data_IF_407196748095
#
_entry.id   IF_407196748095
#
_cell.length_a   1.000
_cell.length_b   1.000
_cell.length_c   1.000
_cell.angle_alpha   90.00
_cell.angle_beta   90.00
_cell.angle_gamma   90.00
#
_symmetry.space_group_name_H-M   'P 1'
#
loop_
_entity.id
_entity.type
_entity.pdbx_description
1 polymer ?
#
# COMPACT_ATOMS: atom_id res chain seq x y z
N UNK A 1 25.05 -24.19 0.32
CA UNK A 1 24.44 -23.73 1.32
C UNK A 1 24.80 -23.99 2.65
N UNK A 2 24.26 -25.33 3.10
CA UNK A 2 24.96 -25.27 4.54
C UNK A 2 26.11 -25.26 4.96
N UNK A 3 26.92 -25.40 4.32
CA UNK A 3 28.38 -24.60 4.86
C UNK A 3 28.46 -23.38 4.92
N UNK A 4 28.06 -22.50 4.12
CA UNK A 4 27.45 -21.00 4.08
C UNK A 4 26.89 -20.24 5.39
N UNK A 5 25.62 -21.57 5.48
CA UNK A 5 25.03 -20.42 6.58
C UNK A 5 25.80 -21.10 8.57
N UNK A 6 26.17 -22.41 7.95
CA UNK A 6 27.20 -22.27 9.31
C UNK A 6 27.90 -21.67 9.90
N UNK A 7 28.85 -21.43 8.42
CA UNK A 7 30.13 -20.05 8.61
C UNK A 7 29.74 -18.93 9.11
N UNK A 8 28.66 -18.59 8.67
CA UNK A 8 27.78 -17.15 8.58
C UNK A 8 27.07 -17.38 10.53
N UNK A 9 26.45 -18.15 10.86
CA UNK A 9 25.68 -18.47 12.39
C UNK A 9 27.30 -18.55 13.17
N UNK A 10 28.59 -19.04 12.48
CA UNK A 10 29.66 -18.97 13.52
C UNK A 10 30.77 -18.04 13.43
N UNK A 11 30.77 -17.09 12.91
CA UNK A 11 31.57 -16.07 12.73
C UNK A 11 31.34 -15.11 12.60
N UNK A 12 30.36 -14.49 11.76
CA UNK A 12 29.46 -13.07 11.81
C UNK A 12 29.41 -12.55 12.85
N UNK A 13 28.96 -12.89 14.28
CA UNK A 13 29.07 -12.41 15.77
C UNK A 13 29.65 -12.15 16.49
N UNK A 14 31.23 -12.46 15.89
CA UNK A 14 32.78 -12.26 16.30
C UNK A 14 33.41 -11.20 15.16
N UNK A 15 32.92 -11.41 14.28
CA UNK A 15 33.56 -10.03 13.04
C UNK A 15 32.85 -8.95 12.89
N UNK A 16 31.68 -9.33 13.72
CA UNK A 16 30.69 -7.72 13.64
C UNK A 16 31.36 -6.74 15.28
N UNK A 17 31.49 -7.86 16.22
CA UNK A 17 32.19 -7.03 17.23
C UNK A 17 33.73 -6.82 17.38
N UNK A 18 34.36 -7.45 16.23
CA UNK A 18 36.11 -7.24 16.89
C UNK A 18 36.56 -6.50 15.47
N UNK A 19 35.95 -6.74 14.41
CA UNK A 19 36.78 -6.02 13.30
C UNK A 19 35.91 -5.22 12.43
N UNK A 20 36.58 -4.11 11.81
CA UNK A 20 36.23 -3.41 10.73
C UNK A 20 35.65 -3.91 9.64
N UNK A 21 34.15 -3.28 9.16
CA UNK A 21 33.12 -4.10 8.19
C UNK A 21 34.11 -4.06 6.65
N UNK A 22 34.44 -2.93 6.57
CA UNK A 22 35.26 -2.68 5.27
C UNK A 22 36.36 -3.65 4.88
N UNK A 23 36.11 -4.29 3.39
CA UNK A 23 36.27 -5.55 3.14
C UNK A 23 36.08 -6.71 3.67
N UNK A 24 35.67 -6.86 4.51
CA UNK A 24 35.58 -8.01 5.54
C UNK A 24 35.60 -9.32 4.98
N UNK A 25 36.02 -10.45 5.04
CA UNK A 25 35.86 -12.11 4.45
C UNK A 25 34.01 -12.23 4.66
N UNK A 26 34.01 -12.08 5.93
CA UNK A 26 32.56 -12.72 6.50
C UNK A 26 31.25 -11.86 5.84
N UNK A 27 31.84 -10.69 5.32
CA UNK A 27 30.59 -9.63 4.91
C UNK A 27 30.30 -10.05 3.45
N UNK A 28 31.47 -10.33 2.76
CA UNK A 28 32.11 -11.37 1.77
C UNK A 28 30.62 -12.34 1.53
N UNK A 29 31.07 -13.73 2.31
CA UNK A 29 30.37 -14.28 2.51
C UNK A 29 28.91 -14.90 2.15
N UNK A 30 28.15 -13.07 3.07
CA UNK A 30 26.79 -13.21 3.07
C UNK A 30 26.23 -12.21 1.41
N UNK A 31 27.44 -11.55 1.23
CA UNK A 31 26.91 -10.89 0.31
C UNK A 31 26.84 -11.64 -1.18
N UNK A 32 28.01 -12.56 -1.72
CA UNK A 32 28.44 -12.97 -2.67
C UNK A 32 28.15 -14.76 -2.45
N UNK A 33 29.20 -15.35 -1.58
CA UNK A 33 29.45 -16.49 -1.33
C UNK A 33 28.21 -17.56 -0.43
N UNK A 34 27.48 -16.88 -0.35
CA UNK A 34 26.22 -17.75 -0.06
C UNK A 34 25.08 -17.90 -1.53
N UNK A 35 24.91 -16.28 -1.46
CA UNK A 35 24.00 -15.71 -2.76
C UNK A 35 24.17 -17.10 -3.46
N UNK A 36 26.25 -17.32 -4.40
CA UNK A 36 25.95 -18.11 -5.75
C UNK A 36 25.96 -19.12 -4.78
N UNK A 37 26.26 -19.98 -3.78
CA UNK A 37 25.51 -20.89 -3.55
C UNK A 37 24.41 -21.41 -3.39
N UNK A 38 23.62 -20.08 -2.88
CA UNK A 38 22.31 -20.73 -2.90
C UNK A 38 21.80 -20.83 -4.51
N UNK A 39 22.41 -19.54 -5.72
CA UNK A 39 21.83 -19.96 -7.31
C UNK A 39 22.78 -21.29 -7.51
N UNK A 40 23.45 -21.77 -7.53
CA UNK A 40 23.83 -22.87 -7.66
C UNK A 40 23.23 -23.94 -7.56
N UNK A 41 22.90 -24.17 -5.96
CA UNK A 41 22.13 -25.33 -5.65
C UNK A 41 20.57 -25.24 -6.08
N UNK A 42 20.22 -23.91 -5.70
CA UNK A 42 18.54 -24.47 -6.15
C UNK A 42 17.94 -23.39 -7.58
N UNK A 43 19.06 -23.32 -8.02
CA UNK A 43 18.92 -22.66 -9.82
C UNK A 43 17.83 -22.22 -9.80
N UNK A 44 17.20 -20.77 -9.25
CA UNK A 44 15.73 -20.29 -9.14
C UNK A 44 16.07 -19.31 -10.96
N UNK A 45 15.31 -19.71 -11.42
CA UNK A 45 14.95 -18.21 -12.65
C UNK A 45 15.59 -17.13 -12.64
N UNK A 46 16.72 -17.15 -13.60
CA UNK A 46 17.39 -15.86 -13.36
C UNK A 46 16.53 -14.65 -14.23
N UNK A 47 15.93 -15.01 -15.58
CA UNK A 47 15.13 -14.10 -15.85
C UNK A 47 14.11 -13.49 -15.15
N UNK A 48 13.46 -14.34 -14.08
CA UNK A 48 12.42 -13.95 -13.09
C UNK A 48 13.03 -13.49 -11.79
N UNK A 49 13.88 -13.95 -11.16
CA UNK A 49 14.79 -14.04 -9.82
C UNK A 49 15.73 -12.91 -9.51
N UNK A 50 15.87 -11.98 -8.67
CA UNK A 50 17.15 -12.06 -8.51
C UNK A 50 17.40 -11.85 -7.05
N UNK A 51 18.69 -12.36 -6.50
CA UNK A 51 19.54 -12.40 -5.38
C UNK A 51 20.29 -11.55 -4.86
N UNK A 52 20.03 -11.22 -3.45
CA UNK A 52 20.76 -9.89 -3.27
C UNK A 52 21.12 -10.20 -1.55
N UNK A 53 22.00 -10.23 -1.34
CA UNK A 53 23.01 -10.31 -0.39
C UNK A 53 23.20 -9.36 0.84
N UNK A 54 22.82 -8.86 1.84
CA UNK A 54 23.21 -7.63 3.03
C UNK A 54 23.96 -8.11 3.93
N UNK A 55 25.18 -7.89 4.52
CA UNK A 55 26.05 -7.99 5.72
C UNK A 55 25.52 -6.26 5.91
N UNK A 56 25.25 -5.68 5.58
CA UNK A 56 24.87 -3.91 6.18
C UNK A 56 25.54 -2.71 5.18
N UNK A 57 25.41 -1.68 5.32
CA UNK A 57 26.21 -0.52 4.01
C UNK A 57 26.90 0.41 5.08
N UNK A 58 28.42 0.18 5.05
CA UNK A 58 29.36 1.20 5.59
C UNK A 58 29.70 0.69 7.05
N UNK A 59 28.35 0.05 7.72
CA UNK A 59 28.75 -0.65 8.93
C UNK A 59 27.85 -1.84 9.16
N UNK A 60 28.31 -3.05 9.82
CA UNK A 60 27.82 -4.44 10.17
C UNK A 60 25.76 -4.22 10.62
N UNK A 61 25.37 -4.78 9.48
CA UNK A 61 24.25 -5.41 10.23
C UNK A 61 24.01 -5.61 11.20
N UNK A 62 23.11 -5.37 12.02
CA UNK A 62 22.90 -6.50 13.44
C UNK A 62 21.94 -8.01 13.06
N UNK A 63 21.14 -7.90 11.68
CA UNK A 63 20.32 -8.99 11.02
C UNK A 63 20.96 -8.99 9.98
N UNK A 64 22.33 -9.88 9.44
CA UNK A 64 22.44 -9.91 8.20
C UNK A 64 21.45 -11.07 7.32
N UNK A 65 21.57 -10.40 5.83
CA UNK A 65 19.98 -11.17 5.19
C UNK A 65 20.53 -11.92 3.46
N UNK A 66 19.98 -12.72 3.12
CA UNK A 66 19.81 -12.78 1.71
C UNK A 66 18.44 -12.75 1.45
N UNK A 67 18.22 -11.60 0.63
CA UNK A 67 17.16 -11.87 -0.18
C UNK A 67 16.61 -12.43 -1.82
N UNK A 68 15.63 -13.31 -1.94
CA UNK A 68 15.30 -13.56 -3.55
C UNK A 68 13.86 -12.56 -3.56
N UNK A 69 14.04 -12.12 -4.79
CA UNK A 69 12.95 -11.03 -5.60
C UNK A 69 13.02 -11.43 -7.00
N UNK A 70 10.93 -11.70 -6.98
CA UNK A 70 10.79 -11.47 -8.03
C UNK A 70 10.57 -10.53 -8.80
N UNK A 71 11.36 -10.26 -9.82
CA UNK A 71 11.09 -8.74 -10.41
C UNK A 71 10.18 -8.54 -10.78
N UNK A 72 9.18 -8.79 -10.91
CA UNK A 72 8.12 -8.02 -11.46
C UNK A 72 7.45 -7.65 -10.15
N UNK A 73 6.93 -8.18 -8.92
CA UNK A 73 6.92 -7.88 -7.89
C UNK A 73 7.99 -6.82 -6.43
N UNK A 74 8.87 -6.77 -6.93
CA UNK A 74 9.62 -5.75 -6.14
C UNK A 74 11.41 -6.28 -6.39
N UNK A 75 12.49 -4.92 -6.82
CA UNK A 75 13.55 -6.08 -6.47
C UNK A 75 14.38 -4.81 -5.29
N UNK A 76 13.62 -4.47 -4.61
CA UNK A 76 13.68 -3.74 -3.40
C UNK A 76 13.55 -4.46 -2.12
N UNK A 77 14.27 -4.14 -1.08
CA UNK A 77 13.85 -5.01 -0.13
C UNK A 77 13.04 -3.74 0.93
N UNK A 78 12.81 -2.63 0.39
CA UNK A 78 12.28 -1.54 1.16
C UNK A 78 10.86 -1.84 1.08
N UNK A 79 10.38 -2.39 0.16
CA UNK A 79 8.91 -2.65 -0.19
C UNK A 79 8.78 -3.80 -0.96
N UNK A 80 7.44 -4.25 -1.12
CA UNK A 80 6.62 -5.39 -1.94
C UNK A 80 6.94 -6.46 -0.87
N UNK A 81 7.21 -7.64 -1.74
CA UNK A 81 7.27 -9.29 -0.88
C UNK A 81 8.64 -10.04 -1.69
N UNK A 82 9.19 -10.46 -0.83
CA UNK A 82 9.97 -11.39 -0.92
C UNK A 82 10.69 -12.61 -0.52
N UNK A 83 10.98 -13.59 -0.64
CA UNK A 83 11.68 -14.92 0.08
C UNK A 83 12.96 -14.02 0.78
N UNK A 84 13.15 -14.81 1.83
CA UNK A 84 14.96 -14.05 2.50
C UNK A 84 15.18 -15.19 3.68
N UNK A 85 16.50 -14.99 3.45
CA UNK A 85 17.07 -16.06 4.65
C UNK A 85 17.81 -14.52 5.75
N UNK A 86 16.99 -14.56 6.80
CA UNK A 86 17.06 -13.72 7.91
C UNK A 86 17.95 -14.39 8.94
N UNK A 87 19.06 -14.12 9.49
CA UNK A 87 19.84 -14.42 10.70
C UNK A 87 19.35 -13.63 11.81
N UNK A 88 19.39 -14.45 12.88
CA UNK A 88 19.37 -13.84 14.09
C UNK A 88 19.92 -12.22 14.61
N UNK A 89 20.10 -11.95 15.41
CA UNK A 89 21.36 -11.06 16.04
C UNK A 89 22.56 -11.42 16.53
N UNK A 90 22.02 -12.67 17.38
CA UNK A 90 22.65 -13.55 18.28
C UNK A 90 23.34 -14.77 17.22
N UNK A 91 23.25 -14.81 16.20
CA UNK A 91 23.51 -16.15 15.40
C UNK A 91 23.31 -17.22 15.55
N UNK A 92 22.19 -17.48 16.52
CA UNK A 92 22.02 -18.63 16.91
C UNK A 92 20.85 -19.69 16.11
N UNK A 93 20.43 -18.81 15.23
CA UNK A 93 19.51 -19.29 14.36
C UNK A 93 19.40 -18.30 12.82
N UNK A 94 18.71 -18.94 11.80
CA UNK A 94 18.48 -18.44 10.36
C UNK A 94 16.96 -18.56 10.25
N UNK A 95 15.90 -17.92 9.49
CA UNK A 95 14.65 -18.40 9.50
C UNK A 95 15.11 -17.99 7.72
N UNK A 96 14.00 -19.52 6.88
CA UNK A 96 14.34 -19.08 5.50
C UNK A 96 12.11 -18.20 5.43
N UNK A 97 12.23 -17.24 4.99
CA UNK A 97 10.87 -16.23 5.52
C UNK A 97 10.38 -15.69 4.30
N UNK A 98 8.82 -15.74 3.97
CA UNK A 98 8.52 -15.03 3.36
C UNK A 98 8.31 -13.45 3.95
N UNK A 99 8.68 -12.46 3.37
CA UNK A 99 8.27 -11.41 4.39
C UNK A 99 7.37 -10.05 3.22
N UNK A 100 7.17 -9.06 3.28
CA UNK A 100 6.98 -7.78 3.01
C UNK A 100 7.88 -6.52 3.49
N UNK A 101 8.00 -5.44 2.25
CA UNK A 101 8.99 -4.32 2.96
C UNK A 101 8.50 -3.58 3.79
N UNK A 102 9.20 -3.10 4.95
CA UNK A 102 8.95 -2.56 5.90
C UNK A 102 8.55 -0.65 5.50
N UNK A 103 9.82 -0.30 4.73
CA UNK A 103 10.09 1.23 4.46
C UNK A 103 9.04 1.55 4.19
N UNK A 104 8.21 1.40 3.07
CA UNK A 104 6.68 1.95 2.62
C UNK A 104 5.71 2.38 4.03
N UNK A 105 5.46 1.51 4.83
CA UNK A 105 4.81 1.44 6.21
C UNK A 105 5.21 2.45 7.10
N UNK A 106 6.29 2.84 7.04
CA UNK A 106 7.30 3.37 7.88
C UNK A 106 6.76 4.98 7.22
N UNK A 107 7.09 5.26 5.92
CA UNK A 107 7.03 6.33 5.42
C UNK A 107 5.83 6.77 5.38
N UNK A 108 4.85 6.13 5.28
CA UNK A 108 3.32 6.57 4.94
C UNK A 108 2.97 6.60 6.49
N UNK A 109 2.75 5.70 7.45
CA UNK A 109 2.29 5.25 8.54
C UNK A 109 3.21 6.31 9.35
N UNK A 110 4.22 6.26 9.60
CA UNK A 110 5.45 6.89 10.57
C UNK A 110 5.90 5.32 11.05
N UNK A 111 7.03 5.25 11.77
CA UNK A 111 7.17 4.24 12.49
C UNK A 111 6.26 3.15 13.50
N UNK A 112 5.63 3.81 14.61
CA UNK A 112 5.06 2.85 14.96
C UNK A 112 3.79 2.43 14.37
N UNK A 113 3.17 3.11 13.64
CA UNK A 113 1.77 2.74 13.39
C UNK A 113 2.04 1.89 12.12
N UNK A 114 3.21 2.54 11.10
CA UNK A 114 3.90 1.70 10.00
C UNK A 114 3.79 0.12 10.54
N UNK A 115 4.62 -0.10 11.65
CA UNK A 115 4.92 -1.75 12.17
C UNK A 115 3.48 -2.26 12.56
N UNK A 116 2.49 -1.92 13.28
CA UNK A 116 1.23 -2.11 13.01
C UNK A 116 0.18 -2.48 12.20
N UNK A 117 0.44 -1.69 11.17
CA UNK A 117 -0.15 -1.99 9.78
C UNK A 117 0.40 -2.89 8.90
N UNK A 118 1.67 -3.03 9.14
CA UNK A 118 2.65 -4.03 8.25
C UNK A 118 2.17 -5.41 8.89
N UNK A 119 2.66 -5.59 10.48
CA UNK A 119 2.23 -6.66 10.83
C UNK A 119 0.76 -7.14 10.65
N UNK A 120 -0.37 -6.51 10.42
CA UNK A 120 -1.55 -6.84 10.02
C UNK A 120 -1.85 -7.52 8.82
N UNK A 121 -0.87 -6.56 7.66
CA UNK A 121 -1.31 -7.05 6.59
C UNK A 121 -0.13 -8.61 5.95
N UNK A 122 0.77 -8.65 6.81
CA UNK A 122 1.40 -10.29 7.20
C UNK A 122 0.59 -11.07 7.99
N UNK A 123 -0.18 -10.56 8.70
CA UNK A 123 -1.13 -11.79 9.26
C UNK A 123 -2.42 -12.55 8.40
N UNK A 124 -2.55 -10.77 7.84
CA UNK A 124 -3.93 -11.63 6.94
C UNK A 124 -3.34 -12.47 5.65
N UNK A 125 -2.08 -11.69 5.04
CA UNK A 125 -1.77 -13.33 4.00
C UNK A 125 -1.10 -14.36 4.68
N UNK A 126 -0.83 -14.84 5.94
CA UNK A 126 -0.35 -15.93 6.56
C UNK A 126 -1.72 -16.86 6.80
N UNK A 127 -2.70 -16.34 6.45
CA UNK A 127 -4.13 -16.94 6.37
C UNK A 127 -4.71 -17.15 5.33
N UNK A 128 -4.02 -16.45 4.21
CA UNK A 128 -4.85 -16.41 2.89
C UNK A 128 -3.77 -17.41 1.95
N UNK A 129 -2.90 -17.66 2.30
CA UNK A 129 -1.81 -18.48 1.71
C UNK A 129 -1.74 -19.95 2.29
N UNK A 130 -2.14 -20.79 1.64
CA UNK A 130 -3.16 -22.00 2.35
C UNK A 130 -1.89 -23.62 1.45
N UNK A 131 -1.95 -23.43 0.53
CA UNK A 131 -0.76 -24.18 -0.21
C UNK A 131 0.57 -25.11 0.24
N UNK A 132 0.18 -26.34 1.49
CA UNK A 132 0.53 -27.57 1.29
C UNK A 132 2.31 -27.58 2.25
N UNK A 133 2.11 -26.21 3.70
CA UNK A 133 3.19 -25.79 3.79
C UNK A 133 3.08 -26.66 5.48
N UNK A 134 3.22 -27.91 5.68
CA UNK A 134 3.14 -28.65 6.70
C UNK A 134 4.20 -27.97 8.12
N UNK A 135 5.60 -27.27 7.12
CA UNK A 135 6.80 -27.25 8.12
C UNK A 135 6.98 -25.78 8.23
N UNK A 136 6.22 -25.01 7.38
CA UNK A 136 6.44 -23.51 7.81
C UNK A 136 5.49 -22.72 8.65
N UNK A 137 5.82 -22.22 9.10
CA UNK A 137 4.79 -21.61 10.47
C UNK A 137 4.49 -20.06 9.99
N UNK A 138 3.34 -19.73 10.55
CA UNK A 138 3.28 -18.13 11.06
C UNK A 138 3.56 -17.33 11.95
N UNK A 139 4.07 -18.28 13.25
CA UNK A 139 4.22 -18.06 14.66
C UNK A 139 4.84 -16.62 14.75
N UNK A 140 5.13 -15.53 14.76
CA UNK A 140 6.05 -14.73 15.06
C UNK A 140 7.76 -14.96 15.25
N UNK A 141 8.29 -14.33 14.46
CA UNK A 141 9.90 -14.81 14.34
C UNK A 141 10.44 -14.41 15.39
N UNK A 142 11.82 -14.56 15.65
CA UNK A 142 12.71 -13.50 16.97
C UNK A 142 13.92 -13.65 16.53
N UNK A 143 14.45 -12.02 16.15
CA UNK A 143 15.42 -11.86 15.67
C UNK A 143 16.81 -11.25 16.93
N UNK A 144 16.50 -11.66 18.04
CA UNK A 144 16.40 -11.45 19.22
C UNK A 144 16.38 -9.73 20.18
N UNK A 145 17.24 -9.38 20.83
CA UNK A 145 16.61 -8.31 21.77
C UNK A 145 16.96 -7.16 21.42
N UNK A 146 16.78 -6.09 21.72
CA UNK A 146 17.02 -5.23 21.25
C UNK A 146 18.17 -4.16 19.59
N UNK A 147 16.68 -4.61 18.91
CA UNK A 147 16.38 -4.72 17.57
C UNK A 147 16.28 -3.22 17.16
N UNK A 148 17.24 -2.90 15.82
CA UNK A 148 17.05 -1.54 15.42
C UNK A 148 15.70 -1.61 14.71
N UNK A 149 15.37 -0.60 14.35
CA UNK A 149 13.64 0.08 14.17
C UNK A 149 13.54 -1.13 12.88
N UNK A 150 14.85 -1.01 11.64
CA UNK A 150 14.66 -1.76 10.76
C UNK A 150 14.22 -3.04 11.02
N UNK A 151 15.38 -3.88 11.85
CA UNK A 151 15.14 -5.28 12.50
C UNK A 151 13.89 -5.86 12.88
N UNK A 152 13.17 -4.71 13.68
CA UNK A 152 11.60 -4.75 14.01
C UNK A 152 10.77 -4.84 12.93
N UNK A 153 11.07 -4.37 12.22
CA UNK A 153 10.48 -4.06 10.41
C UNK A 153 10.50 -5.80 10.06
N UNK A 154 11.25 -6.06 10.01
CA UNK A 154 11.85 -7.68 9.67
C UNK A 154 10.38 -8.25 10.37
N UNK A 155 10.62 -8.22 11.70
CA UNK A 155 9.53 -9.41 12.09
C UNK A 155 8.25 -8.58 12.65
N UNK A 156 7.64 -7.68 12.08
CA UNK A 156 6.52 -7.13 11.67
C UNK A 156 6.17 -7.67 10.46
N UNK A 157 6.95 -7.77 9.65
CA UNK A 157 6.74 -8.12 8.29
C UNK A 157 6.48 -9.68 7.81
N UNK A 158 6.41 -10.52 8.63
CA UNK A 158 6.40 -11.65 8.51
C UNK A 158 5.25 -12.30 8.05
N UNK A 159 5.29 -12.92 7.19
CA UNK A 159 4.50 -14.07 7.16
C UNK A 159 4.17 -15.47 7.42
N UNK A 160 5.10 -15.88 6.75
CA UNK A 160 5.33 -17.15 7.18
C UNK A 160 6.98 -17.78 7.15
N UNK A 161 7.34 -18.65 7.82
CA UNK A 161 8.86 -18.75 7.83
C UNK A 161 9.56 -20.56 8.61
N UNK A 162 10.35 -21.04 7.86
CA UNK A 162 10.75 -22.39 8.57
C UNK A 162 12.25 -21.81 8.95
N UNK A 163 12.25 -22.38 10.33
CA UNK A 163 13.51 -22.02 11.19
C UNK A 163 14.60 -22.96 11.38
N UNK A 164 16.01 -22.90 11.32
CA UNK A 164 17.12 -23.31 11.44
C UNK A 164 17.69 -22.87 12.75
N UNK A 165 18.31 -23.65 13.25
CA UNK A 165 18.95 -23.18 14.60
C UNK A 165 20.61 -23.85 14.31
N UNK A 166 21.54 -23.08 14.67
CA UNK A 166 22.96 -23.05 14.41
C UNK A 166 23.25 -24.25 15.29
N UNK A 167 24.03 -25.51 14.51
CA UNK A 167 24.55 -26.40 14.96
C UNK A 167 23.42 -27.82 14.45
N UNK A 168 22.16 -27.65 13.91
CA UNK A 168 21.12 -27.87 13.04
C UNK A 168 20.90 -27.75 11.90
N UNK A 169 21.54 -27.52 11.02
CA UNK A 169 21.10 -26.90 9.63
C UNK A 169 21.57 -28.26 8.88
N UNK A 170 20.27 -28.35 8.27
CA UNK A 170 19.94 -29.44 7.49
C UNK A 170 20.89 -29.92 6.33
N UNK A 171 20.71 -30.60 5.87
CA UNK A 171 21.29 -30.88 4.53
C UNK A 171 21.23 -30.17 3.12
N UNK A 172 22.12 -29.91 1.98
CA UNK A 172 21.61 -29.17 1.29
C UNK A 172 20.65 -29.53 0.29
N UNK A 173 20.20 -30.94 0.07
CA UNK A 173 18.68 -30.99 -0.46
C UNK A 173 17.55 -30.71 0.06
N UNK A 174 17.75 -30.94 1.37
CA UNK A 174 16.73 -30.52 2.28
C UNK A 174 16.91 -28.86 2.16
N UNK A 175 17.59 -27.60 2.34
CA UNK A 175 17.68 -26.73 2.42
C UNK A 175 17.12 -26.49 0.64
N UNK A 176 17.84 -26.70 -0.08
CA UNK A 176 16.90 -26.24 -1.42
C UNK A 176 15.33 -26.76 -1.69
N UNK A 177 15.02 -28.58 -1.31
CA UNK A 177 13.38 -28.42 -1.10
C UNK A 177 12.67 -27.72 -0.48
N UNK A 178 12.88 -27.11 0.74
CA UNK A 178 12.13 -25.76 1.62
C UNK A 178 12.28 -24.48 0.48
N UNK A 179 13.66 -23.95 0.09
CA UNK A 179 13.22 -23.23 -0.65
C UNK A 179 12.32 -23.02 -1.93
N UNK A 180 12.38 -23.86 -2.27
CA UNK A 180 11.64 -24.61 -3.48
C UNK A 180 10.17 -24.79 -3.28
N UNK A 181 9.66 -25.04 -2.52
CA UNK A 181 8.34 -24.86 -1.40
C UNK A 181 7.93 -23.64 -1.21
N UNK A 182 8.68 -22.98 -0.65
CA UNK A 182 8.73 -21.35 -0.30
C UNK A 182 8.52 -20.27 -1.90
N UNK A 183 9.05 -20.54 -2.32
CA UNK A 183 9.19 -20.27 -3.59
C UNK A 183 8.24 -20.47 -4.54
N UNK A 184 7.29 -21.99 -4.06
CA UNK A 184 5.88 -22.24 -4.73
C UNK A 184 4.61 -20.93 -4.45
N UNK A 185 4.84 -20.87 -2.68
CA UNK A 185 4.07 -20.03 -2.02
C UNK A 185 4.57 -19.06 -2.72
N UNK A 186 5.56 -18.27 -2.64
CA UNK A 186 5.74 -17.08 -3.16
C UNK A 186 5.10 -16.55 -4.69
N UNK A 187 5.07 -17.65 -5.60
CA UNK A 187 4.02 -17.66 -7.08
C UNK A 187 2.75 -17.71 -6.79
N UNK A 188 2.09 -18.16 -5.46
CA UNK A 188 0.71 -18.04 -5.39
C UNK A 188 0.58 -17.02 -5.22
N UNK A 189 1.57 -16.08 -3.87
CA UNK A 189 1.25 -15.04 -3.60
C UNK A 189 1.29 -13.81 -4.58
N UNK A 190 2.35 -14.24 -6.00
CA UNK A 190 1.97 -13.72 -7.07
C UNK A 190 0.60 -13.04 -7.73
N UNK A 191 -0.03 -14.46 -7.88
CA UNK A 191 -1.11 -15.08 -8.41
C UNK A 191 -2.36 -14.03 -7.45
N UNK A 192 -2.02 -14.34 -6.30
CA UNK A 192 -3.23 -13.29 -5.66
C UNK A 192 -2.98 -11.67 -5.68
N UNK A 193 -1.77 -11.37 -5.80
CA UNK A 193 -1.63 -10.22 -5.85
C UNK A 193 -1.96 -9.33 -7.17
N UNK A 194 -2.23 -10.31 -8.20
CA UNK A 194 -2.11 -9.63 -9.98
C UNK A 194 -3.97 -9.84 -9.67
N UNK A 195 -4.76 -10.38 -8.95
CA UNK A 195 -6.29 -10.06 -9.06
C UNK A 195 -6.53 -8.47 -7.92
N UNK A 196 -5.61 -8.11 -7.32
CA UNK A 196 -5.63 -6.99 -6.55
C UNK A 196 -5.08 -5.88 -7.63
N UNK A 197 -4.25 -5.68 -7.73
CA UNK A 197 -3.35 -4.68 -8.66
C UNK A 197 -2.95 -5.57 -10.26
N UNK A 198 -3.45 -6.04 -11.27
CA UNK A 198 -2.77 -6.29 -12.89
C UNK A 198 -1.60 -5.63 -12.72
N UNK A 199 -0.87 -4.53 -12.91
CA UNK A 199 0.37 -4.45 -12.91
C UNK A 199 1.26 -4.53 -11.28
N UNK A 200 0.23 -5.15 -10.34
CA UNK A 200 1.75 -5.55 -9.48
C UNK A 200 1.79 -4.02 -8.56
N UNK A 201 1.47 -3.29 -8.48
CA UNK A 201 1.65 -1.69 -7.60
C UNK A 201 1.50 -2.19 -6.35
N UNK A 202 2.87 -2.26 -5.63
CA UNK A 202 2.79 -2.80 -4.44
C UNK A 202 1.93 -1.56 -3.18
N UNK A 203 1.96 -0.54 -4.00
CA UNK A 203 1.05 0.39 -2.94
C UNK A 203 -0.27 0.42 -2.72
N UNK A 204 -1.02 0.08 -4.17
CA UNK A 204 -2.37 -0.45 -4.41
C UNK A 204 -2.64 -1.20 -3.74
N UNK A 205 -1.47 -2.33 -4.00
CA UNK A 205 -2.35 -3.54 -3.06
C UNK A 205 -1.96 -3.28 -1.41
N UNK A 206 -1.24 -2.62 -1.15
CA UNK A 206 -1.12 -2.26 0.45
C UNK A 206 -2.39 -2.12 0.85
N UNK A 207 -2.82 -0.33 0.20
CA UNK A 207 -3.68 0.59 0.74
C UNK A 207 -4.99 -0.84 0.80
N UNK A 208 -5.39 -1.40 -0.26
CA UNK A 208 -5.96 -2.92 -1.01
C UNK A 208 -6.32 -3.68 0.94
N UNK A 209 -5.11 -3.86 0.88
CA UNK A 209 -5.27 -5.08 2.31
C UNK A 209 -5.22 -4.49 3.58
N UNK A 210 -4.59 -2.86 3.44
CA UNK A 210 -5.51 -2.28 4.48
C UNK A 210 -6.79 -1.92 5.34
N UNK A 211 -7.27 -1.37 3.93
CA UNK A 211 -8.92 -1.46 3.90
C UNK A 211 -9.73 -2.49 4.60
N UNK A 212 -9.14 -3.77 4.13
CA UNK A 212 -9.84 -5.46 4.49
C UNK A 212 -9.51 -5.47 5.69
N UNK A 213 -8.14 -5.34 6.18
CA UNK A 213 -7.90 -6.25 7.45
C UNK A 213 -8.81 -5.30 8.54
N UNK A 214 -8.85 -4.14 8.44
CA UNK A 214 -9.69 -2.49 9.68
C UNK A 214 -11.56 -3.47 9.12
N UNK A 215 -11.94 -3.71 8.21
CA UNK A 215 -13.21 -4.27 8.43
C UNK A 215 -13.50 -5.25 9.10
N UNK A 216 -12.53 -6.13 8.47
CA UNK A 216 -12.38 -7.90 9.56
C UNK A 216 -12.27 -7.65 10.77
N UNK A 217 -11.36 -6.62 11.35
CA UNK A 217 -11.70 -6.79 13.21
C UNK A 217 -12.74 -5.96 13.24
N UNK A 218 -13.76 -5.32 12.25
CA UNK A 218 -15.18 -4.75 13.03
C UNK A 218 -16.08 -6.02 13.19
N UNK A 219 -16.12 -6.48 11.83
CA UNK A 219 -17.16 -7.61 12.20
C UNK A 219 -16.80 -8.90 13.13
N UNK A 220 -15.12 -9.40 13.67
CA UNK A 220 -15.05 -10.18 14.51
C UNK A 220 -15.62 -9.54 15.94
N UNK A 221 -15.40 -7.94 15.90
CA UNK A 221 -15.71 -7.35 16.95
C UNK A 221 -17.68 -7.45 17.33
N UNK A 222 -18.21 -7.28 16.58
CA UNK A 222 -19.62 -7.17 16.06
C UNK A 222 -20.21 -8.56 16.32
N UNK A 223 -19.69 -9.52 16.03
CA UNK A 223 -20.15 -11.20 16.18
C UNK A 223 -19.73 -11.61 17.78
N UNK A 224 -18.58 -10.74 18.13
CA UNK A 224 -18.16 -10.96 19.69
C UNK A 224 -19.37 -10.63 20.87
N UNK A 225 -19.38 -9.39 20.53
CA UNK A 225 -20.66 -8.60 21.24
C UNK A 225 -22.15 -9.40 20.95
N UNK A 226 -22.69 -9.84 19.92
CA UNK A 226 -23.59 -10.55 19.54
C UNK A 226 -23.50 -11.92 20.21
N UNK A 227 -22.33 -12.66 20.45
CA UNK A 227 -22.47 -13.72 21.16
C UNK A 227 -22.19 -14.15 22.60
N UNK A 228 -22.21 -12.77 22.88
CA UNK A 228 -22.24 -12.15 24.57
C UNK A 228 -23.49 -12.48 24.80
N UNK A 229 -24.77 -11.82 24.31
CA UNK A 229 -25.68 -11.83 24.72
C UNK A 229 -27.13 -12.94 24.33
N UNK A 230 -26.72 -14.53 23.25
CA UNK A 230 -27.32 -15.12 23.05
C UNK A 230 -26.69 -16.61 23.27
N UNK A 231 -26.79 -17.19 24.82
CA UNK A 231 -26.75 -18.53 24.85
C UNK A 231 -28.24 -19.28 24.48
N UNK A 232 -28.08 -20.01 23.32
CA UNK A 232 -29.09 -20.61 23.22
C UNK A 232 -29.52 -21.02 21.55
N UNK A 233 -29.01 -22.40 21.36
CA UNK A 233 -29.39 -23.41 19.82
C UNK A 233 -29.53 -23.36 18.88
N UNK A 234 -28.43 -24.39 18.33
CA UNK A 234 -27.81 -24.86 16.87
C UNK A 234 -28.94 -24.61 15.79
N UNK A 235 -28.06 -24.76 14.76
CA UNK A 235 -28.04 -25.30 13.58
C UNK A 235 -28.13 -24.27 11.91
N UNK A 236 -27.71 -25.22 11.80
CA UNK A 236 -27.31 -25.26 9.93
C UNK A 236 -25.87 -24.53 9.14
N UNK A 237 -24.87 -25.14 9.17
CA UNK A 237 -24.12 -25.16 8.35
C UNK A 237 -24.35 -24.74 6.58
N UNK A 238 -23.99 -23.65 6.10
CA UNK A 238 -23.92 -23.46 4.16
C UNK A 238 -22.98 -22.87 4.26
N UNK A 239 -21.74 -23.18 3.67
CA UNK A 239 -20.65 -22.69 3.03
C UNK A 239 -21.48 -21.69 1.78
N UNK A 240 -20.76 -20.44 2.13
CA UNK A 240 -21.19 -19.62 0.72
C UNK A 240 -19.61 -18.76 0.28
N UNK A 241 -18.91 -19.22 -0.81
CA UNK A 241 -18.15 -18.30 -1.48
C UNK A 241 -18.41 -16.83 -1.08
N UNK A 242 -17.27 -16.43 -0.15
CA UNK A 242 -17.45 -15.03 -0.25
C UNK A 242 -16.67 -14.42 -1.61
N UNK A 243 -17.16 -13.74 -2.28
CA UNK A 243 -16.45 -12.82 -3.16
C UNK A 243 -15.90 -11.86 -2.80
N UNK A 244 -14.82 -11.51 -2.75
CA UNK A 244 -13.93 -9.85 -2.35
C UNK A 244 -14.94 -9.36 -3.15
N UNK A 245 -15.67 -9.06 -3.58
CA UNK A 245 -16.09 -7.68 -4.39
C UNK A 245 -15.59 -6.37 -3.20
N UNK A 246 -14.61 -5.85 -3.11
CA UNK A 246 -15.16 -4.51 -2.48
C UNK A 246 -15.77 -4.03 -3.50
N UNK A 247 -17.05 -3.35 -2.92
CA UNK A 247 -17.38 -3.00 -3.16
C UNK A 247 -17.74 -1.28 -2.60
N UNK A 248 -16.61 -0.30 -3.65
CA UNK A 248 -16.88 0.70 -3.79
C UNK A 248 -18.48 1.16 -4.42
N UNK A 249 -18.51 -0.56 -5.05
CA UNK A 249 -20.19 -0.61 -5.17
C UNK A 249 -20.97 -1.33 -4.42
N UNK A 250 -20.81 -1.24 -3.35
CA UNK A 250 -22.05 -1.58 -2.18
C UNK A 250 -23.05 -0.72 -2.38
N UNK A 251 -22.92 0.30 -3.27
CA UNK A 251 -24.30 1.67 -3.15
C UNK A 251 -24.03 2.03 -4.49
N UNK A 252 -23.38 0.77 -5.34
CA UNK A 252 -23.46 1.42 -6.85
C UNK A 252 -24.15 2.68 -7.32
N UNK A 253 -25.56 2.15 -6.77
CA UNK A 253 -26.57 3.47 -7.09
C UNK A 253 -26.73 4.71 -5.88
N UNK A 254 -25.84 5.10 -5.08
CA UNK A 254 -26.23 6.25 -4.32
C UNK A 254 -25.64 7.45 -4.18
N UNK A 255 -26.92 8.18 -4.14
CA UNK A 255 -26.76 9.64 -4.33
C UNK A 255 -25.87 10.09 -2.88
N UNK A 256 -24.88 11.05 -2.95
CA UNK A 256 -24.65 11.92 -1.84
C UNK A 256 -25.72 12.95 -1.59
N UNK A 257 -25.58 12.27 -0.21
CA UNK A 257 -26.77 14.07 0.46
C UNK A 257 -25.72 14.91 0.46
N UNK A 258 -26.62 16.06 -0.07
CA UNK A 258 -26.20 17.54 -0.27
C UNK A 258 -26.24 18.15 1.18
N UNK A 259 -24.99 18.44 1.74
CA UNK A 259 -24.59 19.21 3.09
C UNK A 259 -24.09 20.65 3.08
N UNK A 260 -23.85 21.75 3.79
CA UNK A 260 -23.00 22.58 4.21
C UNK A 260 -21.77 22.13 4.52
N UNK A 261 -20.55 23.25 3.90
CA UNK A 261 -19.30 22.79 4.19
C UNK A 261 -18.99 22.89 5.41
N UNK A 262 -18.69 21.69 5.98
CA UNK A 262 -18.14 21.69 8.13
C UNK A 262 -17.57 22.49 7.99
N UNK A 263 -17.79 23.03 9.26
CA UNK A 263 -17.21 23.93 10.31
C UNK A 263 -15.85 23.61 10.18
N UNK A 264 -15.42 22.18 10.71
CA UNK A 264 -14.57 21.16 10.96
C UNK A 264 -13.29 20.77 9.69
N UNK A 265 -13.46 21.51 8.81
CA UNK A 265 -12.63 21.41 7.67
C UNK A 265 -11.32 22.84 7.82
N UNK A 266 -10.81 22.28 8.77
CA UNK A 266 -9.14 23.18 8.88
C UNK A 266 -8.49 22.56 8.29
N UNK A 267 -7.39 23.46 7.39
CA UNK A 267 -5.92 22.65 6.78
C UNK A 267 -5.14 23.25 8.06
N UNK A 268 -4.34 23.02 8.71
CA UNK A 268 -2.85 23.23 9.29
C UNK A 268 -2.47 24.06 8.33
N UNK A 269 -1.64 25.08 9.11
CA UNK A 269 -0.67 26.21 8.11
C UNK A 269 0.28 25.19 7.85
N UNK A 270 1.15 25.42 6.73
CA UNK A 270 2.50 25.01 6.75
C UNK A 270 3.50 25.39 7.56
N UNK A 271 3.78 24.81 8.72
CA UNK A 271 4.75 24.71 9.82
C UNK A 271 4.25 24.28 10.68
N UNK A 272 2.82 23.95 11.78
CA UNK A 272 2.62 24.09 12.78
C UNK A 272 2.75 22.59 13.37
N UNK A 273 3.13 21.66 12.41
CA UNK A 273 3.41 20.08 13.21
C UNK A 273 4.31 19.87 12.13
N UNK A 274 5.33 19.63 12.79
CA UNK A 274 6.91 19.33 12.06
C UNK A 274 7.32 18.13 11.65
N UNK A 275 6.16 17.41 11.37
CA UNK A 275 5.35 16.46 10.44
C UNK A 275 5.73 17.10 9.12
N UNK A 276 6.67 16.71 8.37
CA UNK A 276 7.10 16.87 6.97
C UNK A 276 5.85 15.55 6.55
N UNK A 277 4.91 15.90 6.11
CA UNK A 277 4.20 14.84 5.47
C UNK A 277 4.94 14.72 3.68
N UNK A 278 5.67 13.98 3.44
CA UNK A 278 6.40 13.39 2.50
C UNK A 278 5.18 12.52 1.90
N UNK A 279 3.85 13.75 1.43
CA UNK A 279 2.88 13.09 0.17
C UNK A 279 3.60 12.32 -0.80
N UNK A 280 3.61 11.08 -1.25
CA UNK A 280 4.48 10.53 -2.17
C UNK A 280 2.98 10.63 -3.42
N UNK A 281 3.25 11.71 -4.37
CA UNK A 281 2.16 12.02 -5.06
C UNK A 281 1.81 10.53 -5.90
N UNK A 282 2.63 10.03 -6.53
CA UNK A 282 2.50 9.03 -7.56
C UNK A 282 1.65 8.07 -6.60
N UNK A 283 1.57 7.57 -5.51
CA UNK A 283 0.99 6.70 -4.46
C UNK A 283 -0.65 6.74 -4.42
N UNK A 284 -0.95 8.12 -4.44
CA UNK A 284 -2.26 8.27 -4.49
C UNK A 284 -3.23 7.99 -6.01
N UNK A 285 -2.45 8.05 -6.72
CA UNK A 285 -3.30 8.11 -8.01
C UNK A 285 -4.31 6.68 -8.41
N UNK A 286 -3.75 5.76 -8.07
CA UNK A 286 -4.39 4.18 -7.97
C UNK A 286 -5.62 4.11 -7.30
N UNK A 287 -5.50 4.30 -5.89
CA UNK A 287 -6.39 4.11 -4.79
C UNK A 287 -7.38 5.43 -5.36
N UNK A 288 -7.00 6.72 -5.72
CA UNK A 288 -8.07 7.88 -5.63
C UNK A 288 -8.42 7.69 -7.45
N UNK A 289 -8.00 6.40 -8.22
CA UNK A 289 -8.36 6.46 -9.19
C UNK A 289 -10.35 5.46 -9.41
N UNK A 290 -10.02 4.40 -7.91
CA UNK A 290 -10.99 4.24 -7.61
C UNK A 290 -12.11 4.72 -7.23
N UNK A 291 -11.44 5.19 -5.98
CA UNK A 291 -12.46 6.48 -5.37
C UNK A 291 -12.97 7.45 -5.96
N UNK A 292 -11.91 7.99 -7.06
CA UNK A 292 -12.44 9.43 -7.83
C UNK A 292 -13.47 8.40 -8.61
N UNK A 293 -13.19 7.36 -9.82
CA UNK A 293 -14.47 6.79 -10.23
C UNK A 293 -15.55 6.60 -9.26
N UNK A 294 -15.50 5.98 -8.59
CA UNK A 294 -16.69 5.81 -7.10
C UNK A 294 -17.45 7.49 -7.14
N UNK A 295 -16.51 8.73 -6.52
CA UNK A 295 -17.22 9.71 -6.68
C UNK A 295 -17.74 10.55 -8.16
N UNK A 296 -16.90 10.37 -9.08
CA UNK A 296 -17.78 10.58 -10.18
C UNK A 296 -18.95 9.97 -10.95
N UNK A 297 -18.98 9.01 -10.41
CA UNK A 297 -20.17 8.14 -10.85
C UNK A 297 -20.99 9.00 -9.48
N UNK A 298 -20.97 9.02 -8.60
CA UNK A 298 -22.48 9.30 -7.56
C UNK A 298 -22.31 10.70 -8.05
N UNK A 299 -21.42 11.71 -8.42
CA UNK A 299 -21.71 13.27 -8.44
C UNK A 299 -22.72 13.03 -10.06
N UNK A 300 -22.34 12.31 -11.32
CA UNK A 300 -22.79 12.13 -12.34
C UNK A 300 -24.34 12.02 -11.82
N UNK A 301 -25.08 10.84 -11.05
CA UNK A 301 -25.72 10.72 -10.42
C UNK A 301 -26.79 11.71 -9.48
N UNK A 302 -26.29 12.33 -8.96
CA UNK A 302 -26.80 13.74 -8.02
C UNK A 302 -27.44 14.38 -8.91
N UNK A 303 -26.27 14.71 -10.46
CA UNK A 303 -26.60 16.05 -11.05
C UNK A 303 -27.47 15.94 -12.20
N UNK A 304 -27.46 14.32 -12.43
CA UNK A 304 -29.05 14.11 -13.59
C UNK A 304 -30.20 14.26 -12.83
N UNK A 305 -30.31 13.89 -11.09
CA UNK A 305 -31.48 13.52 -10.48
C UNK A 305 -31.59 15.33 -10.36
N UNK A 306 -30.68 15.82 -9.75
CA UNK A 306 -31.14 17.38 -9.26
C UNK A 306 -31.42 18.31 -10.53
N UNK A 307 -31.02 17.59 -11.63
CA UNK A 307 -31.61 18.74 -12.83
C UNK A 307 -32.98 17.85 -13.59
N UNK A 308 -33.27 16.67 -13.41
CA UNK A 308 -34.51 16.05 -13.26
C UNK A 308 -35.78 16.63 -12.47
N UNK A 309 -35.45 16.38 -11.17
CA UNK A 309 -36.26 16.77 -9.65
C UNK A 309 -36.57 18.53 -10.04
N UNK A 310 -35.55 19.60 -10.85
CA UNK A 310 -36.34 20.59 -11.57
C UNK A 310 -36.43 21.18 -12.46
N UNK A 311 -37.54 19.67 -13.34
CA UNK A 311 -38.42 19.55 -14.32
C UNK A 311 -37.36 19.74 -15.73
N UNK A 312 -35.93 19.56 -15.63
CA UNK A 312 -34.93 19.77 -16.52
C UNK A 312 -34.29 18.38 -17.07
N UNK A 313 -35.04 17.86 -17.53
CA UNK A 313 -34.32 16.03 -17.86
C UNK A 313 -33.92 16.25 -19.34
N UNK A 314 -34.40 17.42 -20.25
CA UNK A 314 -33.24 17.44 -21.22
C UNK A 314 -31.85 17.77 -21.05
N UNK A 315 -31.58 18.77 -19.69
CA UNK A 315 -30.53 18.84 -19.63
C UNK A 315 -29.87 18.04 -18.91
N UNK A 316 -30.76 17.07 -17.89
CA UNK A 316 -29.74 16.04 -17.42
C UNK A 316 -29.04 14.41 -18.22
N UNK A 317 -30.19 14.64 -19.55
CA UNK A 317 -29.72 13.61 -20.12
C UNK A 317 -28.21 13.89 -20.87
N UNK A 318 -27.75 15.34 -21.02
CA UNK A 318 -26.90 16.05 -21.47
C UNK A 318 -25.19 16.05 -20.76
N UNK A 319 -25.75 15.55 -19.66
CA UNK A 319 -24.16 15.57 -18.38
C UNK A 319 -23.68 14.50 -18.69
N UNK A 320 -22.45 14.80 -19.09
CA UNK A 320 -21.23 14.11 -19.64
C UNK A 320 -20.23 14.21 -18.40
N UNK A 321 -19.88 12.36 -18.82
CA UNK A 321 -18.18 12.64 -17.84
C UNK A 321 -17.20 12.34 -18.43
N UNK A 322 -16.40 13.81 -18.96
CA UNK A 322 -15.17 14.41 -19.76
C UNK A 322 -14.03 13.51 -19.25
N UNK A 323 -13.62 13.50 -18.03
CA UNK A 323 -12.60 12.53 -17.40
C UNK A 323 -12.65 11.36 -18.39
N UNK A 324 -13.42 10.89 -18.63
CA UNK A 324 -13.70 9.18 -18.67
C UNK A 324 -13.59 8.98 -20.19
N UNK A 325 -14.10 9.99 -20.67
CA UNK A 325 -14.22 10.03 -22.44
C UNK A 325 -12.91 10.77 -22.97
N UNK A 326 -12.56 11.65 -22.69
CA UNK A 326 -11.39 12.83 -23.27
C UNK A 326 -10.64 12.51 -22.18
N UNK A 327 -10.25 11.45 -21.55
CA UNK A 327 -8.94 11.70 -20.43
C UNK A 327 -8.61 12.98 -20.04
N UNK A 328 -7.63 12.80 -18.89
CA UNK A 328 -7.30 13.78 -17.48
C UNK A 328 -7.13 15.19 -18.12
N UNK A 329 -7.34 15.78 -19.04
CA UNK A 329 -6.87 16.70 -19.47
C UNK A 329 -7.41 18.32 -19.55
N UNK A 330 -9.10 18.11 -19.25
CA UNK A 330 -9.77 18.98 -19.55
C UNK A 330 -9.73 20.06 -18.36
N UNK A 331 -9.55 19.56 -17.41
CA UNK A 331 -9.93 20.59 -15.92
C UNK A 331 -10.48 20.62 -14.79
N UNK A 332 -11.81 19.49 -15.48
CA UNK A 332 -12.48 18.93 -14.90
C UNK A 332 -13.19 17.56 -15.22
N UNK A 333 -13.85 17.07 -14.23
CA UNK A 333 -14.34 15.54 -14.24
C UNK A 333 -15.67 15.30 -14.90
N UNK A 334 -16.67 16.45 -14.78
CA UNK A 334 -18.25 16.49 -15.44
C UNK A 334 -18.23 17.76 -16.23
N UNK A 335 -19.12 17.96 -17.34
CA UNK A 335 -19.92 18.62 -17.79
C UNK A 335 -21.46 18.67 -17.24
N UNK A 336 -21.83 19.77 -16.96
CA UNK A 336 -23.34 19.63 -16.44
C UNK A 336 -23.88 21.02 -16.57
N UNK A 337 -25.10 21.70 -15.85
CA UNK A 337 -25.42 22.53 -16.15
C UNK A 337 -26.33 23.18 -15.14
N UNK A 338 -26.36 24.60 -14.95
CA UNK A 338 -27.47 25.03 -13.85
C UNK A 338 -28.63 24.88 -14.69
N UNK A 339 -30.41 25.20 -13.92
CA UNK A 339 -31.20 24.93 -14.24
C UNK A 339 -31.83 26.04 -15.30
N UNK A 340 -31.30 27.05 -16.05
CA UNK A 340 -31.47 28.02 -16.64
C UNK A 340 -30.77 27.59 -17.56
N UNK A 341 -30.00 26.63 -17.56
CA UNK A 341 -29.05 25.92 -19.25
C UNK A 341 -27.76 26.42 -19.05
N UNK A 342 -26.94 27.62 -18.41
CA UNK A 342 -25.96 27.88 -18.13
C UNK A 342 -25.14 26.88 -18.05
N UNK A 343 -23.77 26.78 -18.43
CA UNK A 343 -22.78 25.47 -18.41
C UNK A 343 -22.39 25.06 -17.05
N UNK A 344 -21.91 23.96 -16.42
CA UNK A 344 -21.50 23.91 -14.83
C UNK A 344 -20.48 22.45 -15.28
N UNK A 345 -19.21 23.55 -14.47
CA UNK A 345 -17.88 22.42 -14.67
C UNK A 345 -17.86 21.86 -13.73
N UNK A 346 -17.65 20.76 -13.24
CA UNK A 346 -17.51 19.98 -12.06
C UNK A 346 -16.21 19.27 -11.71
N UNK A 347 -15.02 19.56 -10.81
CA UNK A 347 -14.34 18.50 -10.57
C UNK A 347 -14.23 17.73 -9.44
N UNK A 348 -13.81 16.50 -9.13
CA UNK A 348 -15.00 15.50 -8.15
C UNK A 348 -13.58 15.25 -7.10
N UNK A 349 -13.80 15.70 -5.74
CA UNK A 349 -12.79 15.14 -4.99
C UNK A 349 -13.23 14.21 -4.09
N UNK A 350 -13.19 13.41 -3.75
CA UNK A 350 -14.14 11.92 -3.55
C UNK A 350 -12.71 11.26 -2.39
N UNK A 351 -13.50 10.81 -1.34
CA UNK A 351 -12.66 10.18 0.20
C UNK A 351 -13.56 9.41 0.84
N UNK A 352 -12.58 8.29 0.87
CA UNK A 352 -13.48 7.11 1.76
C UNK A 352 -13.73 7.72 3.56
N UNK A 353 -12.53 8.59 4.16
CA UNK A 353 -12.79 9.03 5.00
C UNK A 353 -13.62 10.45 5.14
N UNK A 354 -13.31 11.56 6.66
CA UNK A 354 -14.30 12.13 6.93
C UNK A 354 -13.81 13.51 6.25
N UNK A 355 -15.10 14.41 6.07
CA UNK A 355 -14.69 15.91 5.22
C UNK A 355 -13.39 16.69 5.82
N UNK A 356 -12.78 16.64 7.03
CA UNK A 356 -11.61 16.76 7.09
C UNK A 356 -10.54 16.84 6.21
N UNK A 357 -10.68 15.36 6.04
CA UNK A 357 -9.32 15.09 5.03
C UNK A 357 -8.85 16.04 3.94
N UNK A 358 -7.73 16.23 3.61
CA UNK A 358 -6.92 17.22 2.43
C UNK A 358 -7.10 16.73 1.37
N UNK A 359 -7.40 17.27 0.11
CA UNK A 359 -7.51 17.04 -1.00
C UNK A 359 -6.36 17.57 -2.43
N UNK A 360 -6.45 17.16 -2.77
CA UNK A 360 -5.35 17.64 -4.19
C UNK A 360 -5.78 18.32 -5.00
N UNK A 361 -5.23 18.99 -5.49
CA UNK A 361 -5.90 19.76 -7.03
C UNK A 361 -4.40 20.01 -8.21
N UNK A 362 -4.86 19.71 -9.08
CA UNK A 362 -3.69 19.89 -9.86
C UNK A 362 -3.78 21.72 -10.39
N UNK A 363 -2.44 22.17 -11.11
CA UNK A 363 -2.09 23.06 -11.70
C UNK A 363 -3.38 24.11 -12.55
N UNK A 364 -3.77 22.76 -13.36
CA UNK A 364 -4.82 22.79 -14.94
C UNK A 364 -6.10 22.62 -13.95
N UNK A 365 -5.95 21.96 -13.01
CA UNK A 365 -7.67 22.56 -12.18
C UNK A 365 -7.78 23.77 -11.59
N UNK A 366 -6.73 24.56 -11.18
CA UNK A 366 -6.91 25.46 -10.38
C UNK A 366 -7.05 27.00 -11.82
N UNK A 367 -6.33 26.38 -12.99
CA UNK A 367 -6.34 27.57 -14.29
C UNK A 367 -7.68 27.44 -14.76
N UNK A 368 -8.19 26.59 -14.45
CA UNK A 368 -9.27 26.31 -15.48
C UNK A 368 -10.32 26.86 -14.16
N UNK A 369 -10.46 26.86 -13.30
CA UNK A 369 -11.75 27.44 -12.22
C UNK A 369 -11.59 29.13 -11.95
N UNK A 370 -9.63 29.34 -12.71
CA UNK A 370 -9.87 31.14 -12.69
C UNK A 370 -10.20 31.64 -14.12
N UNK A 371 -10.25 30.93 -14.84
CA UNK A 371 -10.90 31.26 -15.94
C UNK A 371 -12.37 31.03 -16.34
N UNK A 372 -13.18 30.06 -15.54
CA UNK A 372 -14.57 30.15 -15.34
C UNK A 372 -14.69 30.28 -13.85
N UNK A 373 -14.85 31.25 -13.14
CA UNK A 373 -14.91 31.39 -12.11
C UNK A 373 -16.48 31.20 -11.85
N UNK A 374 -17.57 31.56 -12.54
CA UNK A 374 -19.03 31.62 -12.58
C UNK A 374 -19.54 30.30 -12.74
N UNK A 375 -18.80 29.55 -13.38
CA UNK A 375 -19.42 28.38 -14.04
C UNK A 375 -18.41 26.78 -13.36
N UNK A 376 -17.81 27.12 -12.38
CA UNK A 376 -16.91 26.11 -11.96
C UNK A 376 -17.04 25.91 -10.47
N UNK A 377 -16.95 24.31 -9.86
CA UNK A 377 -17.01 23.62 -8.81
C UNK A 377 -16.46 22.47 -8.35
N UNK A 378 -15.60 22.33 -7.11
CA UNK A 378 -15.51 21.28 -6.69
C UNK A 378 -16.99 20.37 -5.86
N UNK A 379 -16.80 19.29 -5.93
CA UNK A 379 -17.79 18.41 -5.20
C UNK A 379 -16.77 17.50 -4.37
N UNK A 380 -17.02 18.23 -3.25
CA UNK A 380 -16.07 17.13 -2.45
C UNK A 380 -17.39 15.91 -1.80
N UNK A 381 -17.35 14.65 -1.90
CA UNK A 381 -17.93 13.28 -1.57
C UNK A 381 -16.95 13.04 -0.52
N UNK A 382 -17.30 12.52 0.57
CA UNK A 382 -16.86 11.81 1.43
C UNK A 382 -17.77 10.60 2.20
N UNK A 383 -17.15 9.75 2.88
CA UNK A 383 -17.71 8.39 3.83
C UNK A 383 -18.20 7.74 2.09
N UNK A 384 -17.68 7.89 1.36
CA UNK A 384 -17.75 6.97 0.17
C UNK A 384 -17.73 5.10 0.39
N UNK A 385 -16.88 4.90 1.52
CA UNK A 385 -16.99 3.27 1.94
C UNK A 385 -17.62 3.34 3.47
N UNK A 386 -18.63 4.08 3.37
CA UNK A 386 -18.59 3.78 4.86
C UNK A 386 -20.35 2.85 5.01
N UNK A 387 -20.55 1.41 6.07
CA UNK A 387 -21.40 1.03 5.87
C UNK A 387 -22.47 1.79 6.75
N UNK A 388 -21.94 2.22 7.60
CA UNK A 388 -22.91 2.53 8.35
C UNK A 388 -23.90 4.20 8.17
N UNK A 389 -22.91 5.34 7.52
CA UNK A 389 -23.41 6.23 6.85
C UNK A 389 -24.13 6.58 5.40
N UNK A 390 -24.38 7.40 5.13
CA UNK A 390 -24.55 8.01 3.42
C UNK A 390 -23.49 8.62 3.37
N UNK A 391 -22.94 8.49 1.65
CA UNK A 391 -22.12 9.53 1.37
C UNK A 391 -22.65 10.52 1.35
N UNK A 392 -21.87 11.99 1.95
CA UNK A 392 -22.21 12.91 1.87
C UNK A 392 -21.31 13.84 0.47
N UNK A 393 -21.76 14.86 0.30
CA UNK A 393 -20.87 16.15 -0.61
C UNK A 393 -21.03 17.44 -0.52
N UNK A 394 -20.45 18.48 -0.07
CA UNK A 394 -20.13 19.65 -0.11
C UNK A 394 -19.78 20.20 -1.67
N UNK A 395 -20.02 21.53 -1.98
CA UNK A 395 -19.63 22.27 -2.85
C UNK A 395 -19.04 23.40 -2.68
N UNK A 396 -17.67 23.58 -3.39
CA UNK A 396 -16.83 25.03 -3.70
C UNK A 396 -17.57 25.17 -4.52
N UNK A 397 -18.06 26.42 -5.25
CA UNK A 397 -18.41 27.07 -6.33
C UNK A 397 -17.10 28.10 -6.00
N UNK A 398 -16.58 28.41 -7.75
CA UNK A 398 -15.86 29.34 -8.07
C UNK A 398 -14.15 29.55 -8.30
N UNK A 399 -13.48 30.40 -8.41
CA UNK A 399 -12.20 30.59 -8.36
C UNK A 399 -11.34 29.66 -7.03
N UNK A 400 -10.52 28.54 -7.27
CA UNK A 400 -9.71 27.86 -6.14
C UNK A 400 -8.72 28.28 -5.33
N UNK A 401 -8.25 29.61 -6.23
CA UNK A 401 -7.41 30.79 -5.38
C UNK A 401 -7.71 31.69 -5.02
N UNK A 402 -9.11 31.89 -4.68
CA UNK A 402 -9.57 32.78 -4.27
C UNK A 402 -10.31 31.93 -3.14
N UNK A 403 -10.75 31.08 -3.00
CA UNK A 403 -11.76 30.41 -2.04
C UNK A 403 -11.10 29.39 -1.02
N UNK A 404 -9.71 28.99 -1.37
CA UNK A 404 -9.05 27.76 -0.93
C UNK A 404 -7.09 28.35 -0.74
N UNK A 405 -7.00 27.99 0.74
CA UNK A 405 -5.52 28.25 0.14
C UNK A 405 -4.74 27.32 0.00
N UNK A 406 -4.06 27.32 -0.95
CA UNK A 406 -3.30 26.59 -1.73
C UNK A 406 -2.07 26.66 -1.85
N UNK A 407 -1.56 25.19 -1.11
CA UNK A 407 0.19 25.22 -0.99
C UNK A 407 0.98 23.91 -1.79
N UNK A 408 1.78 24.12 -2.10
CA UNK A 408 2.38 23.67 -3.82
C UNK A 408 2.88 22.62 -2.62
N UNK A 409 2.85 21.57 -3.33
CA UNK A 409 3.36 20.32 -2.88
C UNK A 409 4.46 19.61 -3.52
N UNK A 410 4.32 19.63 -5.09
CA UNK A 410 5.01 19.01 -6.14
C UNK A 410 5.21 19.56 -7.11
N UNK A 411 7.01 20.08 -7.79
CA UNK A 411 7.27 20.45 -8.26
C UNK A 411 7.98 19.66 -10.05
N UNK A 412 7.87 19.78 -11.57
CA UNK A 412 8.34 19.30 -12.47
C UNK A 412 9.91 19.89 -12.54
N UNK A 413 10.80 19.15 -12.35
CA UNK A 413 11.86 19.42 -12.23
C UNK A 413 13.06 19.35 -13.66
N UNK A 414 12.99 20.48 -14.62
CA UNK A 414 13.47 20.14 -15.88
C UNK A 414 14.83 20.84 -15.23
N UNK A 415 15.93 20.61 -16.93
CA UNK A 415 17.44 21.46 -17.26
C UNK A 415 17.14 22.77 -17.56
N UNK A 416 17.87 23.48 -16.90
CA UNK A 416 17.49 25.54 -17.29
C UNK A 416 18.44 25.53 -18.57
N UNK A 417 18.29 25.85 -19.95
CA UNK A 417 19.01 25.93 -20.91
C UNK A 417 19.54 27.21 -20.86
N UNK A 418 19.30 28.51 -19.51
CA UNK A 418 20.35 29.25 -19.83
C UNK A 418 21.25 29.32 -18.61
N UNK A 419 21.42 28.60 -17.89
CA UNK A 419 22.55 28.19 -16.81
C UNK A 419 23.83 27.83 -16.97
N UNK A 420 24.37 27.62 -18.54
CA UNK A 420 25.64 27.56 -19.20
C UNK A 420 26.32 26.25 -18.72
N UNK A 421 25.94 25.30 -17.82
CA UNK A 421 25.98 23.99 -16.81
C UNK A 421 26.83 23.21 -18.70
N UNK A 422 27.93 23.27 -18.90
CA UNK A 422 28.04 22.44 -20.18
C UNK A 422 28.80 21.25 -19.29
N UNK A 423 28.03 19.98 -19.92
CA UNK A 423 28.54 18.52 -19.03
C UNK A 423 30.62 18.42 -19.28
N UNK A 424 31.09 18.51 -18.46
CA UNK A 424 32.20 17.72 -18.56
C UNK A 424 32.31 16.66 -18.24
#
# INVERSE_FOLDING_TARGET
MKAQIDQILNTYANARKHASFKEHPTADIVRHVFRDATIHAANPPEDRYMLHGSAGQGNWAKVPWLGIFDKEITTTAQEGYYVVYLFSKDMSRVYLALIQGFTWFKNTFGSAQGLLKLRAVSVYWGSELTSGLSDFSTEPINLGPNLSERARGYEAAHILSKKYERGAIPADADLVADLQDLLGVYRELRGKLLRISPDLNVEEINHHLLANVTVNKRRKRAKRKEHSSKSGKSEGRKTSNLRLDIEVNGRSDAIPTLVGIPDTVYFPEPGSSGLSLKIDFEQSQHQMKRVAIGGENMAMRFERKRLTDAGRADLAAMVEHVSREQGYGAGYDIASFEVDGSPLYIEVKATCDGPEQPFYVTRREVEYSERHPDNYCVYRIYHLASASENPKCYIIKGSLSEKLDLFPTNYQVGWNKRSGLHHT
#
